data_IF_835131688500
#
_entry.id   IF_835131688500
#
_cell.length_a   1.000
_cell.length_b   1.000
_cell.length_c   1.000
_cell.angle_alpha   90.00
_cell.angle_beta   90.00
_cell.angle_gamma   90.00
#
_symmetry.space_group_name_H-M   'P 1'
#
loop_
_entity.id
_entity.type
_entity.pdbx_description
1 polymer ?
#
# COMPACT_ATOMS: atom_id res chain seq x y z
N UNK A 1 -25.76 -7.38 26.87
CA UNK A 1 -25.41 -5.81 26.69
C UNK A 1 -24.74 -6.34 25.05
N UNK A 2 -24.63 -5.24 24.09
CA UNK A 2 -24.20 -5.09 23.05
C UNK A 2 -22.41 -4.10 22.63
N UNK A 3 -21.64 -5.68 22.90
CA UNK A 3 -20.22 -5.05 22.62
C UNK A 3 -19.72 -4.61 21.23
N UNK A 4 -19.26 -2.89 21.25
CA UNK A 4 -18.64 -3.24 20.21
C UNK A 4 -16.81 -2.88 19.80
N UNK A 5 -16.39 -3.05 19.06
CA UNK A 5 -14.70 -2.65 18.39
C UNK A 5 -14.66 -1.65 18.10
N UNK A 6 -14.16 -0.74 18.90
CA UNK A 6 -14.13 0.84 18.62
C UNK A 6 -12.69 1.56 18.89
N UNK A 7 -12.57 2.75 18.44
CA UNK A 7 -11.13 3.52 18.52
C UNK A 7 -11.34 4.32 19.70
N UNK A 8 -10.58 4.42 20.85
CA UNK A 8 -10.74 5.52 22.25
C UNK A 8 -9.91 6.21 21.95
N UNK A 9 -9.61 7.49 21.15
CA UNK A 9 -8.59 8.40 21.38
C UNK A 9 -8.15 8.48 22.64
N UNK A 10 -6.39 8.56 22.51
CA UNK A 10 -5.73 9.40 23.37
C UNK A 10 -4.54 10.05 23.10
N UNK A 11 -3.37 10.39 23.50
CA UNK A 11 -2.84 11.51 23.15
C UNK A 11 -2.67 12.54 22.70
N UNK A 12 -1.87 13.46 22.55
CA UNK A 12 -1.79 15.59 22.85
C UNK A 12 -2.69 15.84 21.30
N UNK A 13 -2.84 17.25 22.05
CA UNK A 13 -3.32 17.87 20.37
C UNK A 13 -2.29 18.04 19.31
N UNK A 14 -2.80 17.69 18.22
CA UNK A 14 -2.04 17.54 17.33
C UNK A 14 -1.23 16.42 17.06
N UNK A 15 -1.47 15.49 17.95
CA UNK A 15 -0.58 14.22 18.25
C UNK A 15 -1.41 13.04 18.81
N UNK A 16 -2.87 12.67 17.62
CA UNK A 16 -3.24 11.68 17.86
C UNK A 16 -3.33 10.34 18.24
N UNK A 17 -3.45 9.40 19.13
CA UNK A 17 -3.05 7.84 18.92
C UNK A 17 -4.40 7.22 19.99
N UNK A 18 -4.43 6.33 18.93
CA UNK A 18 -5.74 5.48 18.91
C UNK A 18 -5.89 4.08 19.77
N UNK A 19 -6.66 3.75 20.78
CA UNK A 19 -6.37 2.34 21.44
C UNK A 19 -7.66 1.58 20.75
N UNK A 20 -7.38 0.77 19.91
CA UNK A 20 -8.88 -0.16 20.09
C UNK A 20 -9.37 -0.78 21.24
N UNK A 21 -10.26 -0.98 21.32
CA UNK A 21 -10.71 -1.54 22.95
C UNK A 21 -12.47 -2.08 22.24
N UNK A 22 -12.50 -3.37 23.58
CA UNK A 22 -13.74 -3.67 23.43
C UNK A 22 -14.78 -2.81 24.39
N UNK A 23 -15.80 -2.22 24.37
CA UNK A 23 -16.66 -1.28 25.08
C UNK A 23 -18.34 -1.54 25.05
N UNK A 24 -18.71 -1.56 25.60
CA UNK A 24 -20.43 -1.12 25.61
C UNK A 24 -21.05 -0.01 24.82
N UNK A 25 -21.61 -0.24 24.19
CA UNK A 25 -21.91 0.60 22.71
C UNK A 25 -22.60 1.79 23.32
N UNK A 26 -23.08 1.84 24.77
CA UNK A 26 -23.68 2.82 25.47
C UNK A 26 -22.63 3.49 25.92
N UNK A 27 -21.48 3.21 25.88
CA UNK A 27 -20.23 4.26 26.90
C UNK A 27 -19.95 5.44 25.79
N UNK A 28 -19.57 6.54 26.24
CA UNK A 28 -18.44 7.11 25.44
C UNK A 28 -17.25 7.25 24.80
N UNK A 29 -17.45 7.70 23.75
CA UNK A 29 -15.71 6.83 23.01
C UNK A 29 -14.62 7.05 23.95
N UNK A 30 -14.15 7.91 25.08
CA UNK A 30 -13.05 8.22 25.56
C UNK A 30 -13.20 7.49 27.02
N UNK A 31 -14.43 6.94 27.10
CA UNK A 31 -14.63 6.26 28.33
C UNK A 31 -14.36 4.75 28.73
N UNK A 32 -15.68 4.36 29.79
CA UNK A 32 -14.80 3.19 30.43
C UNK A 32 -14.70 2.09 28.98
N UNK A 33 -13.78 1.12 29.35
CA UNK A 33 -13.63 0.01 28.07
C UNK A 33 -13.72 -1.18 29.11
N UNK A 34 -13.81 -2.34 28.61
CA UNK A 34 -14.13 -3.53 29.21
C UNK A 34 -12.49 -3.90 28.92
N UNK A 35 -11.92 -3.75 27.52
CA UNK A 35 -10.72 -4.84 27.15
C UNK A 35 -10.01 -3.87 26.46
N UNK A 36 -8.70 -3.69 26.51
CA UNK A 36 -7.82 -2.81 25.28
C UNK A 36 -7.50 -4.20 24.72
N UNK A 37 -7.40 -4.02 23.33
CA UNK A 37 -7.50 -5.47 22.05
C UNK A 37 -6.08 -4.94 21.16
N UNK A 38 -5.70 -3.85 21.26
CA UNK A 38 -4.78 -2.83 19.92
C UNK A 38 -4.39 -1.65 20.46
N UNK A 39 -4.16 -1.30 19.83
CA UNK A 39 -3.22 0.26 19.60
C UNK A 39 -3.42 0.85 18.00
N UNK A 40 -3.76 1.64 17.27
CA UNK A 40 -3.39 2.20 16.19
C UNK A 40 -3.20 4.10 16.24
N UNK A 41 -1.89 4.10 15.07
CA UNK A 41 -1.38 5.21 15.41
C UNK A 41 -1.47 5.79 14.21
N UNK A 42 -1.83 7.07 13.70
CA UNK A 42 -2.43 7.36 12.10
C UNK A 42 -0.72 8.18 12.05
N UNK A 43 -0.09 8.54 12.89
CA UNK A 43 1.12 9.62 12.54
C UNK A 43 2.33 8.67 11.17
N UNK A 44 2.32 7.06 12.01
CA UNK A 44 3.24 6.34 10.95
C UNK A 44 2.93 5.94 9.68
N UNK A 45 4.24 5.82 8.68
CA UNK A 45 3.42 5.39 7.70
C UNK A 45 2.85 4.31 7.17
N UNK A 46 2.06 4.49 5.96
CA UNK A 46 0.70 3.40 5.86
C UNK A 46 1.02 2.01 5.66
N UNK A 47 2.40 1.92 5.57
CA UNK A 47 3.19 0.47 5.65
C UNK A 47 3.92 -0.34 6.49
N UNK A 48 3.91 0.94 7.46
CA UNK A 48 4.55 0.80 8.44
C UNK A 48 3.45 -0.48 9.36
N UNK A 49 4.21 -1.77 10.02
CA UNK A 49 3.50 -2.58 10.93
C UNK A 49 2.91 -2.15 12.41
N UNK A 50 4.38 -1.07 12.70
CA UNK A 50 4.01 -0.42 14.10
C UNK A 50 2.37 0.44 14.32
N UNK A 51 2.14 0.65 13.02
CA UNK A 51 0.59 1.55 12.61
C UNK A 51 -0.71 0.88 13.11
N UNK A 52 -0.79 -0.18 12.97
CA UNK A 52 -1.29 -1.41 13.65
C UNK A 52 -1.36 -2.47 14.68
N UNK A 53 -1.56 -2.56 15.86
CA UNK A 53 -0.75 -3.38 16.47
C UNK A 53 -2.00 -3.98 16.93
N UNK A 54 -2.63 -5.41 16.73
CA UNK A 54 -3.72 -6.32 17.36
C UNK A 54 -3.28 -7.42 17.91
N UNK A 55 -3.86 -7.63 19.34
CA UNK A 55 -3.76 -8.93 19.84
C UNK A 55 -5.21 -9.80 19.41
N UNK A 56 -4.74 -10.24 18.09
CA UNK A 56 -5.63 -11.34 17.48
C UNK A 56 -6.41 -12.52 18.14
N UNK A 57 -5.73 -12.94 19.43
CA UNK A 57 -6.56 -13.86 19.73
C UNK A 57 -7.45 -13.10 20.62
N UNK A 58 -7.34 -12.02 21.41
CA UNK A 58 -8.67 -11.13 21.88
C UNK A 58 -9.38 -10.59 21.03
N UNK A 59 -8.92 -10.62 19.79
CA UNK A 59 -9.75 -10.32 18.28
C UNK A 59 -10.68 -11.23 18.26
N UNK A 60 -10.34 -12.25 18.08
CA UNK A 60 -11.08 -13.69 17.86
C UNK A 60 -12.29 -13.76 18.97
N UNK A 61 -11.51 -13.77 19.99
CA UNK A 61 -12.49 -14.20 21.69
C UNK A 61 -14.05 -13.12 21.62
N UNK A 62 -13.78 -11.75 21.08
CA UNK A 62 -14.58 -10.74 21.11
C UNK A 62 -15.64 -10.96 19.96
N UNK A 63 -15.28 -11.30 19.03
CA UNK A 63 -15.64 -11.43 17.66
C UNK A 63 -16.19 -13.03 17.83
N UNK A 64 -16.11 -13.81 18.70
CA UNK A 64 -16.45 -15.18 18.65
C UNK A 64 -18.42 -14.79 19.95
N UNK A 65 -17.77 -13.96 20.78
CA UNK A 65 -19.02 -13.29 21.84
C UNK A 65 -20.14 -12.51 21.20
N UNK A 66 -19.40 -12.30 19.87
CA UNK A 66 -20.82 -11.64 19.11
C UNK A 66 -20.44 -9.88 18.92
N UNK A 67 -19.08 -9.48 19.59
CA UNK A 67 -18.61 -8.02 19.77
C UNK A 67 -19.22 -7.54 18.29
N UNK A 68 -19.18 -6.05 17.59
CA UNK A 68 -19.46 -5.68 16.34
C UNK A 68 -18.54 -4.57 16.28
N UNK A 69 -17.74 -4.60 15.21
CA UNK A 69 -16.24 -3.48 15.25
C UNK A 69 -17.05 -2.91 14.62
N UNK A 70 -16.78 -1.36 14.25
CA UNK A 70 -17.02 -0.68 13.69
C UNK A 70 -16.24 -0.47 12.13
N UNK A 71 -16.62 0.27 11.38
CA UNK A 71 -16.11 0.67 10.21
C UNK A 71 -14.69 0.56 9.79
N UNK A 72 -13.99 1.45 10.73
CA UNK A 72 -12.59 2.18 10.64
C UNK A 72 -11.89 0.94 11.22
N UNK A 73 -12.16 0.16 12.42
CA UNK A 73 -11.94 -1.35 13.13
C UNK A 73 -12.13 -2.32 11.90
N UNK A 74 -13.50 -2.69 11.51
CA UNK A 74 -13.30 -3.60 10.60
C UNK A 74 -12.68 -3.84 9.38
N UNK A 75 -12.06 -2.43 8.79
CA UNK A 75 -10.95 -2.67 7.84
C UNK A 75 -9.86 -2.76 8.33
N UNK A 76 -9.16 -2.27 9.56
CA UNK A 76 -8.27 -3.17 10.02
C UNK A 76 -7.87 -4.45 10.22
N UNK A 77 -9.16 -4.98 10.62
CA UNK A 77 -9.26 -6.49 10.90
C UNK A 77 -9.23 -7.31 9.20
N UNK A 78 -10.17 -6.61 8.68
CA UNK A 78 -9.10 -7.26 7.45
C UNK A 78 -8.47 -7.25 6.76
N UNK A 79 -7.31 -5.64 6.80
CA UNK A 79 -6.16 -5.83 6.61
C UNK A 79 -5.50 -6.84 7.09
N UNK A 80 -5.29 -7.15 8.49
CA UNK A 80 -5.14 -8.35 9.15
C UNK A 80 -5.71 -9.92 9.04
N UNK A 81 -6.07 -10.10 8.10
CA UNK A 81 -7.12 -11.15 7.63
C UNK A 81 -7.86 -11.93 8.73
N UNK A 82 -8.73 -11.29 9.41
CA UNK A 82 -9.06 -11.85 11.05
C UNK A 82 -10.54 -11.91 9.76
N UNK A 83 -11.13 -10.71 9.71
CA UNK A 83 -12.67 -11.22 9.03
C UNK A 83 -12.42 -10.09 7.70
N UNK A 84 -13.33 -10.84 6.69
CA UNK A 84 -13.79 -10.42 5.49
C UNK A 84 -14.80 -9.51 5.49
N UNK A 85 -14.17 -8.50 5.22
CA UNK A 85 -15.90 -8.01 5.13
C UNK A 85 -16.20 -7.04 3.95
N UNK A 86 -17.27 -6.67 3.80
CA UNK A 86 -18.20 -6.86 2.82
C UNK A 86 -17.91 -5.80 1.80
N UNK A 87 -17.34 -6.01 0.37
CA UNK A 87 -17.38 -4.45 -0.53
C UNK A 87 -17.98 -3.74 -0.17
N UNK A 88 -17.76 -2.57 -0.14
CA UNK A 88 -18.97 -1.36 0.26
C UNK A 88 -19.38 -0.60 -1.43
N UNK A 89 -20.22 -1.29 -1.69
CA UNK A 89 -20.89 -0.57 -3.25
C UNK A 89 -21.36 0.64 -2.81
N UNK A 90 -21.05 1.46 -3.91
CA UNK A 90 -21.15 3.21 -3.73
C UNK A 90 -21.32 2.90 -5.64
N UNK A 91 -22.53 3.11 -5.58
CA UNK A 91 -23.43 2.70 -7.25
C UNK A 91 -22.99 4.26 -7.77
N UNK A 92 -23.36 5.06 -6.96
CA UNK A 92 -23.39 6.33 -7.77
C UNK A 92 -22.04 7.57 -7.95
N UNK A 93 -21.27 7.24 -7.09
CA UNK A 93 -19.78 7.65 -6.82
C UNK A 93 -18.74 7.05 -7.24
N UNK A 94 -19.11 5.40 -7.32
CA UNK A 94 -18.07 4.25 -7.87
C UNK A 94 -18.07 4.31 -9.42
N UNK A 95 -19.18 4.54 -10.53
CA UNK A 95 -18.72 4.76 -12.00
C UNK A 95 -17.93 6.26 -12.12
N UNK A 96 -17.21 5.82 -13.04
CA UNK A 96 -15.90 7.11 -13.26
C UNK A 96 -16.84 7.58 -14.61
N UNK A 97 -16.79 9.29 -13.89
CA UNK A 97 -17.05 10.34 -14.84
C UNK A 97 -17.22 10.10 -16.50
N UNK A 98 -17.68 10.66 -17.44
CA UNK A 98 -17.54 10.74 -18.45
C UNK A 98 -16.07 10.77 -19.16
N UNK A 99 -15.33 12.00 -19.11
CA UNK A 99 -14.28 12.09 -18.78
C UNK A 99 -12.95 11.40 -18.74
N UNK A 100 -13.50 10.90 -17.33
CA UNK A 100 -12.49 9.20 -17.18
C UNK A 100 -12.70 8.22 -17.87
N UNK A 101 -13.55 7.88 -18.16
CA UNK A 101 -13.89 6.82 -18.88
C UNK A 101 -13.23 7.19 -20.43
N UNK A 102 -13.58 8.46 -21.00
CA UNK A 102 -12.66 9.23 -22.75
C UNK A 102 -11.59 8.90 -21.85
N UNK A 103 -10.41 8.87 -20.99
CA UNK A 103 -9.00 8.58 -20.97
C UNK A 103 -8.38 7.59 -20.58
N UNK A 104 -9.76 6.94 -20.00
CA UNK A 104 -9.72 5.17 -19.62
C UNK A 104 -9.43 4.72 -21.10
N UNK A 105 -10.16 4.76 -21.86
CA UNK A 105 -10.42 4.62 -23.61
C UNK A 105 -9.38 4.95 -24.36
N UNK A 106 -9.03 6.11 -24.16
CA UNK A 106 -7.32 6.50 -25.01
C UNK A 106 -6.44 6.33 -24.35
N UNK A 107 -6.06 6.05 -22.89
CA UNK A 107 -4.89 5.17 -22.70
C UNK A 107 -5.10 3.66 -23.12
N UNK A 108 -6.00 3.01 -22.96
CA UNK A 108 -6.22 1.59 -23.38
C UNK A 108 -5.84 1.45 -25.09
N UNK A 109 -6.22 2.57 -26.07
CA UNK A 109 -6.40 2.81 -27.52
C UNK A 109 -4.47 2.89 -27.79
N UNK A 110 -3.72 3.46 -27.02
CA UNK A 110 -2.38 3.86 -26.91
C UNK A 110 -1.70 2.64 -26.31
N UNK A 111 -2.06 2.12 -25.19
CA UNK A 111 -1.33 0.35 -24.91
C UNK A 111 -1.59 -0.59 -26.02
N UNK A 112 -2.51 -0.57 -27.06
CA UNK A 112 -3.14 -0.93 -28.10
C UNK A 112 -1.91 -0.67 -29.02
N UNK A 113 -2.34 -0.13 -29.25
CA UNK A 113 -1.23 0.74 -30.43
C UNK A 113 0.36 0.54 -30.25
N UNK A 114 0.60 0.86 -29.01
CA UNK A 114 2.02 0.60 -28.48
C UNK A 114 2.51 -1.24 -28.33
N UNK A 115 1.62 -1.93 -27.75
CA UNK A 115 1.72 -3.19 -28.17
C UNK A 115 1.84 -3.96 -29.40
N UNK A 116 1.17 -3.63 -30.50
CA UNK A 116 1.08 -3.61 -31.52
C UNK A 116 1.90 -3.09 -32.42
N UNK A 117 2.71 -2.12 -32.57
CA UNK A 117 3.81 -1.37 -32.76
C UNK A 117 5.25 -2.05 -32.20
N UNK A 118 4.86 -2.98 -30.59
CA UNK A 118 6.33 -3.62 -30.65
C UNK A 118 6.42 -4.80 -30.74
N UNK A 119 4.89 -5.56 -31.47
CA UNK A 119 4.87 -7.09 -31.78
C UNK A 119 5.22 -6.76 -33.39
N UNK A 120 4.93 -5.64 -34.24
CA UNK A 120 5.21 -5.42 -35.49
C UNK A 120 6.73 -5.11 -35.48
N UNK A 121 7.66 -4.23 -34.69
CA UNK A 121 8.86 -4.33 -34.75
C UNK A 121 9.75 -5.68 -34.31
N UNK A 122 8.85 -6.63 -33.54
CA UNK A 122 9.56 -7.94 -33.06
C UNK A 122 9.33 -9.21 -34.44
N UNK A 123 8.33 -8.73 -34.88
CA UNK A 123 7.93 -9.48 -35.76
C UNK A 123 9.09 -9.10 -37.82
N UNK A 124 9.36 -8.30 -37.62
CA UNK A 124 10.68 -7.99 -38.47
C UNK A 124 11.96 -8.81 -38.24
N UNK A 125 12.07 -9.42 -39.52
CA UNK A 125 12.90 -10.90 -39.84
C UNK A 125 14.19 -10.07 -40.04
N UNK A 126 14.90 -10.32 -39.36
CA UNK A 126 16.69 -10.27 -39.77
C UNK A 126 17.08 -10.71 -40.81
N UNK A 127 17.22 -9.86 -42.16
CA UNK A 127 17.32 -10.71 -43.21
C UNK A 127 18.53 -8.37 -43.71
N UNK A 128 19.73 -9.14 -44.19
CA UNK A 128 20.88 -8.74 -44.69
C UNK A 128 22.11 -7.82 -44.05
N UNK A 129 22.71 -8.21 -43.20
CA UNK A 129 24.09 -8.04 -43.96
C UNK A 129 24.83 -8.33 -44.66
N UNK A 130 25.58 -6.91 -45.18
CA UNK A 130 26.77 -7.91 -45.73
C UNK A 130 27.87 -7.06 -45.41
N UNK A 131 29.06 -8.39 -44.71
CA UNK A 131 30.45 -8.23 -44.91
C UNK A 131 31.06 -7.15 -46.08
N UNK A 132 31.92 -6.31 -45.02
CA UNK A 132 33.68 -5.68 -45.78
C UNK A 132 34.20 -5.08 -44.84
N UNK A 133 34.75 -5.85 -44.20
CA UNK A 133 36.31 -6.05 -44.64
C UNK A 133 36.84 -4.64 -44.34
N UNK A 134 37.94 -4.62 -43.24
CA UNK A 134 39.60 -4.29 -43.47
C UNK A 134 39.91 -3.55 -42.50
N UNK A 135 40.70 -3.67 -41.51
CA UNK A 135 42.05 -3.57 -40.79
C UNK A 135 42.29 -2.83 -40.25
N UNK A 136 42.76 -2.75 -39.13
CA UNK A 136 44.34 -2.18 -38.64
C UNK A 136 44.21 -0.78 -37.70
N UNK A 137 44.21 -0.79 -36.30
CA UNK A 137 45.85 -0.56 -35.68
C UNK A 137 45.13 -0.15 -33.97
N UNK A 138 45.89 -1.10 -33.42
CA UNK A 138 46.50 -1.05 -32.11
C UNK A 138 47.43 -0.35 -32.21
N UNK A 139 48.62 0.48 -31.29
CA UNK A 139 48.00 0.45 -29.88
C UNK A 139 48.15 1.16 -28.77
N UNK A 140 48.14 0.72 -27.70
CA UNK A 140 48.83 1.28 -26.50
C UNK A 140 48.89 2.80 -25.81
N UNK A 141 48.55 3.35 -24.93
CA UNK A 141 49.70 3.07 -23.32
C UNK A 141 48.56 3.45 -21.84
N UNK A 142 48.78 2.49 -21.22
CA UNK A 142 48.08 2.84 -19.60
C UNK A 142 50.15 3.90 -19.59
N UNK A 143 49.87 4.53 -18.60
CA UNK A 143 49.51 4.31 -17.07
C UNK A 143 48.78 5.39 -15.85
N UNK A 144 48.46 4.34 -14.98
CA UNK A 144 48.61 5.15 -13.16
C UNK A 144 49.01 6.22 -12.98
N UNK A 145 48.74 6.85 -12.05
CA UNK A 145 48.93 6.76 -10.19
C UNK A 145 48.10 7.48 -9.51
N UNK A 146 47.37 7.39 -8.19
CA UNK A 146 47.63 7.48 -7.46
C UNK A 146 47.77 9.10 -6.72
N UNK A 147 47.02 8.48 -5.39
CA UNK A 147 46.83 9.65 -4.33
C UNK A 147 45.74 10.02 -4.01
N UNK A 148 45.50 9.61 -2.56
CA UNK A 148 46.24 9.40 -1.09
C UNK A 148 45.97 11.17 -0.96
N UNK A 149 45.27 11.40 0.39
CA UNK A 149 45.18 11.21 1.72
C UNK A 149 44.31 12.11 2.30
N UNK A 150 43.63 12.09 3.40
CA UNK A 150 43.78 11.89 4.51
C UNK A 150 43.34 13.50 5.34
N UNK A 151 42.52 14.14 5.95
CA UNK A 151 42.30 14.14 7.38
C UNK A 151 41.29 14.96 7.84
N UNK A 152 40.44 14.40 8.45
CA UNK A 152 40.08 14.73 10.21
C UNK A 152 40.18 16.36 10.10
N UNK A 153 38.88 16.62 10.78
CA UNK A 153 38.39 17.80 11.03
C UNK A 153 37.00 17.68 11.91
#
# INVERSE_FOLDING_TARGET
MAVSLRLSRGGAKKRPYYRIVATDVRSPRDGKYLEQIGTYNPLLAKDDENRVRLKEDRVRYWLGVGAQPTDRVARMLDKAGIVERAATSNPNKGEPGKKAKDRAEDKAAKLAEAEEAAKAASAAPAEEAPAEEVAAEAPAEAPAEAGEEQTEG
#
